data_IF_472797283694
#
_entry.id   IF_472797283694
#
_cell.length_a   1.000
_cell.length_b   1.000
_cell.length_c   1.000
_cell.angle_alpha   90.00
_cell.angle_beta   90.00
_cell.angle_gamma   90.00
#
_symmetry.space_group_name_H-M   'P 1'
#
loop_
_entity.id
_entity.type
_entity.pdbx_description
1 polymer ?
#
# COMPACT_ATOMS: atom_id res chain seq x y z
N UNK A 1 -5.66 -9.77 2.38
CA UNK A 1 -4.23 -9.78 3.35
C UNK A 1 -3.57 -11.19 3.23
N UNK A 2 -2.16 -10.87 2.69
CA UNK A 2 -1.33 -12.12 2.35
C UNK A 2 -0.04 -12.29 3.56
N UNK A 3 0.40 -13.39 3.48
CA UNK A 3 1.61 -13.87 4.84
C UNK A 3 2.38 -13.77 3.57
N UNK A 4 3.87 -13.10 3.90
CA UNK A 4 4.85 -13.11 3.11
C UNK A 4 6.11 -14.08 4.02
N UNK A 5 6.73 -15.09 2.86
CA UNK A 5 7.41 -15.87 3.57
C UNK A 5 8.50 -15.73 2.63
N UNK A 6 9.66 -16.16 3.09
CA UNK A 6 10.93 -16.40 2.53
C UNK A 6 11.23 -17.96 2.49
N UNK A 7 11.66 -18.47 1.04
CA UNK A 7 11.95 -19.86 0.99
C UNK A 7 13.62 -19.79 1.64
N UNK A 8 13.84 -21.00 2.36
CA UNK A 8 14.99 -21.76 3.13
C UNK A 8 15.19 -22.88 2.32
N UNK A 9 15.83 -23.32 3.42
CA UNK A 9 16.48 -24.64 3.12
C UNK A 9 15.72 -25.52 4.27
N UNK A 10 14.86 -24.71 5.43
CA UNK A 10 14.16 -25.55 6.18
C UNK A 10 12.76 -25.83 6.02
N UNK A 11 12.40 -24.56 4.85
CA UNK A 11 11.31 -24.47 4.10
C UNK A 11 10.78 -22.74 4.26
N UNK A 12 9.19 -22.42 4.35
CA UNK A 12 8.83 -21.51 4.10
C UNK A 12 9.23 -20.55 5.38
N UNK A 13 10.16 -19.40 5.64
CA UNK A 13 9.78 -18.81 7.36
C UNK A 13 9.06 -17.95 6.59
N UNK A 14 7.61 -17.68 7.43
CA UNK A 14 7.34 -16.41 7.68
C UNK A 14 8.00 -14.83 7.87
N UNK A 15 8.01 -13.90 7.34
CA UNK A 15 8.72 -12.72 7.28
C UNK A 15 7.77 -11.37 7.61
N UNK A 16 6.55 -11.47 7.13
CA UNK A 16 5.51 -9.96 7.23
C UNK A 16 4.94 -10.52 6.58
N UNK A 17 3.53 -9.29 6.28
CA UNK A 17 2.29 -9.57 5.18
C UNK A 17 2.37 -8.32 4.52
N UNK A 18 1.34 -8.65 3.24
CA UNK A 18 0.70 -7.39 2.63
C UNK A 18 -0.51 -7.53 2.33
N UNK A 19 -0.91 -6.64 2.51
CA UNK A 19 -2.07 -6.36 2.47
C UNK A 19 -2.64 -5.16 0.69
N UNK A 20 -4.14 -5.57 0.95
CA UNK A 20 -5.19 -4.50 -0.41
C UNK A 20 -6.36 -4.71 0.54
N UNK A 21 -6.39 -3.12 1.58
CA UNK A 21 -7.73 -3.20 2.15
C UNK A 21 -8.41 -1.93 1.74
N UNK A 22 -9.53 -2.05 1.65
CA UNK A 22 -10.56 -1.17 1.42
C UNK A 22 -11.93 -0.59 2.51
N UNK A 23 -11.76 0.27 3.41
CA UNK A 23 -12.66 0.84 4.29
C UNK A 23 -14.25 0.41 3.32
N UNK A 24 -15.33 0.03 4.51
CA UNK A 24 -16.53 0.02 3.82
C UNK A 24 -17.34 0.94 4.68
N UNK A 25 -18.53 1.94 4.61
CA UNK A 25 -19.94 2.53 5.06
C UNK A 25 -20.15 1.52 6.62
N UNK A 26 -20.71 2.29 7.68
CA UNK A 26 -20.96 3.63 7.92
C UNK A 26 -19.39 4.41 8.54
N UNK A 27 -18.87 3.68 8.22
CA UNK A 27 -16.89 4.33 9.17
C UNK A 27 -16.20 4.82 7.62
N UNK A 28 -15.46 6.16 7.90
CA UNK A 28 -14.50 7.14 6.76
C UNK A 28 -13.79 5.52 6.04
N UNK A 29 -14.26 5.84 4.41
CA UNK A 29 -13.42 4.84 3.62
C UNK A 29 -13.05 5.93 2.44
N UNK A 30 -12.22 4.81 1.60
CA UNK A 30 -11.93 5.47 0.38
C UNK A 30 -12.59 4.64 -1.27
N UNK A 31 -12.76 4.83 -2.01
CA UNK A 31 -13.27 4.24 -3.12
C UNK A 31 -12.25 3.45 -3.35
N UNK A 32 -11.39 4.06 -3.68
CA UNK A 32 -9.97 2.70 -3.94
C UNK A 32 -9.10 2.09 -2.76
N UNK A 33 -8.97 0.56 -2.86
CA UNK A 33 -8.18 0.14 -1.81
C UNK A 33 -6.96 0.54 -1.69
N UNK A 34 -6.38 0.73 -0.66
CA UNK A 34 -4.79 0.67 -0.03
C UNK A 34 -3.63 -0.57 -0.33
N UNK A 35 -2.58 -0.43 -0.67
CA UNK A 35 -1.50 -1.74 -0.23
C UNK A 35 -0.79 -1.18 0.85
N UNK A 36 -0.64 -1.74 1.57
CA UNK A 36 -0.09 -1.79 3.10
C UNK A 36 0.85 -3.23 3.33
N UNK A 37 1.66 -3.30 4.01
CA UNK A 37 2.58 -4.15 4.24
C UNK A 37 3.76 -3.85 5.21
N UNK A 38 4.56 -4.83 5.85
CA UNK A 38 4.96 -5.02 7.28
C UNK A 38 5.71 -6.65 7.01
N UNK A 39 7.16 -5.72 7.27
CA UNK A 39 8.36 -6.90 6.87
C UNK A 39 8.91 -7.04 8.59
N UNK A 40 9.24 -8.57 9.07
CA UNK A 40 10.27 -8.39 9.90
C UNK A 40 11.56 -7.36 9.88
N UNK A 41 11.57 -6.74 11.14
CA UNK A 41 13.03 -5.59 11.05
C UNK A 41 14.27 -6.53 10.80
N UNK A 42 14.65 -8.05 11.24
CA UNK A 42 15.99 -7.99 10.67
C UNK A 42 16.07 -9.04 8.94
N UNK A 43 14.63 -8.73 8.07
CA UNK A 43 14.21 -8.90 6.51
C UNK A 43 14.05 -7.82 6.17
N UNK A 44 14.41 -6.70 6.76
CA UNK A 44 13.96 -5.34 6.17
C UNK A 44 15.13 -5.05 5.05
N UNK A 45 14.67 -3.64 3.62
CA UNK A 45 15.85 -3.68 2.94
C UNK A 45 16.00 -4.19 2.16
N UNK A 46 15.71 -5.67 2.00
CA UNK A 46 16.08 -6.86 0.96
C UNK A 46 15.31 -6.77 -0.27
N UNK A 47 14.20 -5.96 -0.05
CA UNK A 47 13.13 -5.56 -1.47
C UNK A 47 11.62 -6.55 -1.39
N UNK A 48 11.43 -7.46 -0.42
CA UNK A 48 10.63 -8.19 -0.10
C UNK A 48 8.80 -7.31 -0.24
N UNK A 49 8.69 -6.42 0.66
CA UNK A 49 7.63 -5.83 0.55
C UNK A 49 7.78 -5.28 -0.73
N UNK A 50 8.46 -4.86 -1.28
CA UNK A 50 7.84 -4.48 -3.01
C UNK A 50 7.53 -5.14 -3.55
N UNK A 51 8.60 -6.07 -3.42
CA UNK A 51 8.04 -7.61 -4.05
C UNK A 51 6.77 -7.89 -4.25
N UNK A 52 6.58 -8.51 -2.64
CA UNK A 52 5.00 -9.00 -2.55
C UNK A 52 4.09 -8.24 -2.62
N UNK A 53 4.06 -6.96 -2.82
CA UNK A 53 3.30 -5.99 -3.07
C UNK A 53 2.82 -5.62 -4.30
N UNK A 54 3.84 -5.68 -5.13
CA UNK A 54 3.70 -5.71 -6.86
C UNK A 54 3.12 -6.63 -6.93
N UNK A 55 3.07 -8.15 -6.82
CA UNK A 55 2.70 -9.13 -6.78
C UNK A 55 1.61 -9.27 -6.59
N UNK A 56 0.81 -8.65 -4.83
CA UNK A 56 -0.55 -8.45 -5.08
C UNK A 56 -1.31 -7.53 -5.96
N UNK A 57 -1.00 -6.15 -6.15
CA UNK A 57 -1.07 -5.31 -6.67
C UNK A 57 -1.54 -6.00 -8.61
N UNK A 58 -0.76 -6.80 -9.15
CA UNK A 58 -0.40 -7.41 -10.26
C UNK A 58 -1.93 -8.41 -10.42
N UNK A 59 -2.17 -9.03 -9.25
CA UNK A 59 -3.36 -10.20 -9.18
C UNK A 59 -4.70 -9.37 -9.31
N UNK A 60 -4.37 -8.03 -8.50
CA UNK A 60 -5.51 -7.65 -7.85
C UNK A 60 -6.08 -7.01 -9.48
N UNK A 61 -5.09 -6.40 -10.48
CA UNK A 61 -5.23 -5.99 -11.30
C UNK A 61 -5.79 -7.08 -12.67
N UNK A 62 -5.23 -7.70 -12.50
CA UNK A 62 -5.93 -8.86 -13.90
C UNK A 62 -6.61 -10.31 -13.56
N UNK A 63 -6.38 -10.03 -12.00
CA UNK A 63 -7.80 -11.33 -11.48
C UNK A 63 -9.63 -10.26 -11.43
N UNK A 64 -8.74 -9.28 -10.09
CA UNK A 64 -10.28 -8.93 -9.63
C UNK A 64 -10.50 -7.41 -10.55
N UNK A 65 -10.01 -6.80 -12.03
CA UNK A 65 -10.27 -5.74 -11.98
C UNK A 65 -9.95 -4.56 -11.64
N UNK A 66 -9.28 -4.39 -10.14
CA UNK A 66 -8.52 -3.40 -9.83
C UNK A 66 -7.78 -2.20 -10.47
N UNK A 67 -7.40 -1.28 -10.60
CA UNK A 67 -7.47 -0.41 -11.55
C UNK A 67 -6.64 0.90 -10.58
N UNK A 68 -7.53 1.55 -10.03
CA UNK A 68 -7.00 2.27 -7.80
C UNK A 68 -6.32 1.86 -7.13
N UNK A 69 -5.14 2.47 -7.16
CA UNK A 69 -4.66 1.40 -6.07
C UNK A 69 -4.30 2.60 -5.08
N UNK A 70 -4.09 3.42 -3.33
CA UNK A 70 -3.51 3.67 -3.09
C UNK A 70 -2.19 3.54 -2.15
N UNK A 71 -1.06 4.50 -1.72
CA UNK A 71 -0.15 3.70 -0.60
C UNK A 71 -0.34 4.97 -0.05
N UNK A 72 -0.08 4.88 1.40
CA UNK A 72 -0.21 5.40 2.23
C UNK A 72 0.64 5.65 3.84
N UNK A 73 1.70 5.93 4.19
CA UNK A 73 2.41 6.32 5.21
C UNK A 73 2.40 7.50 6.32
N UNK A 74 3.31 7.64 7.07
CA UNK A 74 3.76 8.78 7.77
C UNK A 74 4.60 9.57 6.95
N UNK A 75 4.52 10.84 6.53
CA UNK A 75 5.30 11.96 5.71
C UNK A 75 6.84 11.36 6.36
N UNK A 76 7.21 11.30 7.50
CA UNK A 76 8.46 10.72 8.16
C UNK A 76 9.54 9.21 7.82
N UNK A 77 8.14 8.86 7.38
CA UNK A 77 8.49 7.37 6.84
C UNK A 77 8.58 7.62 5.87
N UNK A 78 10.21 7.51 5.95
CA UNK A 78 11.29 7.35 4.28
C UNK A 78 11.61 5.83 4.00
N UNK A 79 11.17 5.06 4.67
CA UNK A 79 11.49 3.46 4.43
C UNK A 79 10.08 3.41 3.35
N UNK A 80 8.80 3.62 3.89
CA UNK A 80 7.56 3.10 3.31
C UNK A 80 7.84 3.98 1.98
N UNK A 81 7.95 5.30 1.88
CA UNK A 81 7.56 6.56 1.07
C UNK A 81 8.89 5.69 -0.51
N UNK A 82 9.80 4.88 -0.27
CA UNK A 82 11.03 4.92 -1.18
C UNK A 82 10.23 3.20 -1.53
N UNK A 83 9.56 2.52 -1.39
CA UNK A 83 8.95 1.17 -1.13
C UNK A 83 7.69 1.70 -2.70
N UNK A 84 6.71 2.56 -2.09
CA UNK A 84 6.03 2.86 -2.55
C UNK A 84 6.40 3.42 -4.06
N UNK A 85 7.38 4.26 -3.95
CA UNK A 85 8.01 4.86 -5.16
C UNK A 85 8.46 4.15 -5.81
N UNK A 86 8.82 2.49 -5.29
CA UNK A 86 9.88 1.58 -5.77
C UNK A 86 8.47 0.84 -6.80
N UNK A 87 7.44 0.90 -5.93
CA UNK A 87 6.04 0.07 -6.43
C UNK A 87 5.41 0.99 -8.04
N UNK A 88 6.34 2.05 -8.30
CA UNK A 88 5.76 2.84 -9.35
C UNK A 88 4.80 3.80 -9.10
N UNK A 89 4.27 4.31 -7.81
CA UNK A 89 3.41 4.63 -7.53
C UNK A 89 3.70 6.84 -7.26
N UNK A 90 2.81 7.02 -7.57
CA UNK A 90 3.25 8.55 -7.84
C UNK A 90 2.74 9.12 -6.53
N UNK A 91 3.90 10.00 -5.98
CA UNK A 91 3.47 10.97 -4.69
C UNK A 91 2.31 12.08 -5.40
N UNK A 92 1.22 12.33 -4.44
CA UNK A 92 -0.01 13.09 -4.72
C UNK A 92 -0.03 13.81 -3.35
N UNK A 93 1.00 14.17 -2.53
CA UNK A 93 1.00 15.38 -1.13
C UNK A 93 1.08 14.65 0.11
N UNK A 94 0.75 15.50 1.00
CA UNK A 94 0.33 15.10 2.45
C UNK A 94 -0.88 15.75 2.71
N UNK A 95 -2.00 14.66 2.80
CA UNK A 95 -3.29 15.43 3.34
C UNK A 95 -3.33 14.49 5.21
N UNK A 96 -4.55 15.36 5.79
CA UNK A 96 -4.54 15.03 6.94
C UNK A 96 -6.08 13.60 6.79
N UNK A 97 -5.61 12.69 6.88
CA UNK A 97 -6.66 11.50 6.31
C UNK A 97 -7.45 11.37 7.32
N UNK A 98 -8.72 11.34 7.02
CA UNK A 98 -10.07 10.85 8.00
C UNK A 98 -9.98 9.06 7.97
N UNK A 99 -9.69 8.87 7.63
CA UNK A 99 -9.24 7.24 7.90
C UNK A 99 -8.38 6.67 9.10
N UNK A 100 -7.32 7.71 8.70
CA UNK A 100 -6.15 7.45 9.93
C UNK A 100 -6.34 8.74 10.98
N UNK A 101 -7.95 8.92 11.38
CA UNK A 101 -8.15 9.98 12.79
C UNK A 101 -7.47 11.55 12.65
N UNK A 102 -7.63 11.79 10.83
CA UNK A 102 -6.73 13.29 10.54
C UNK A 102 -5.41 13.42 10.69
N UNK A 103 -5.04 12.17 11.09
CA UNK A 103 -3.34 12.24 11.07
C UNK A 103 -2.53 12.44 9.11
N UNK A 104 -2.16 13.40 9.19
CA UNK A 104 -0.95 14.00 7.97
C UNK A 104 -0.05 12.65 7.62
N UNK A 105 -0.54 11.96 6.82
CA UNK A 105 -0.34 10.70 5.97
C UNK A 105 0.16 11.41 4.25
N UNK A 106 1.61 10.75 3.92
CA UNK A 106 1.86 10.97 2.51
C UNK A 106 0.73 10.22 1.50
N UNK A 107 0.61 10.55 0.65
CA UNK A 107 -0.29 9.97 -0.44
C UNK A 107 0.27 9.45 -1.90
N UNK A 108 0.55 8.22 -1.93
CA UNK A 108 0.63 7.34 -3.31
C UNK A 108 -1.07 7.54 -3.77
N UNK A 109 -0.59 7.61 -5.24
CA UNK A 109 -1.64 7.12 -6.09
C UNK A 109 -0.72 6.09 -6.93
N UNK A 110 -1.85 4.78 -8.20
CA UNK A 110 -1.59 4.39 -9.00
C UNK A 110 -1.34 5.34 -10.66
N UNK A 111 -0.36 5.23 -11.15
CA UNK A 111 -0.35 6.27 -12.43
C UNK A 111 -1.73 5.79 -13.15
N UNK A 112 -2.25 6.88 -13.66
CA UNK A 112 -3.40 7.14 -14.27
C UNK A 112 -4.98 7.37 -14.02
N UNK A 113 -4.45 6.96 -12.51
CA UNK A 113 -5.56 7.43 -11.26
C UNK A 113 -6.18 8.94 -11.47
N UNK A 114 -7.33 9.64 -11.35
CA UNK A 114 -7.81 11.16 -11.15
C UNK A 114 -6.14 11.99 -10.58
N UNK A 115 -6.36 13.15 -10.85
CA UNK A 115 -5.50 14.40 -9.96
C UNK A 115 -6.41 14.68 -9.25
N UNK A 116 -7.57 14.53 -9.09
CA UNK A 116 -8.69 15.31 -8.19
C UNK A 116 -8.95 14.13 -7.35
N UNK A 117 -8.59 13.77 -6.55
CA UNK A 117 -8.89 12.66 -5.47
C UNK A 117 -9.51 12.32 -4.32
N UNK A 118 -10.42 13.89 -4.67
CA UNK A 118 -11.74 13.92 -4.23
C UNK A 118 -12.45 13.08 -4.58
N UNK A 119 -12.93 12.46 -5.76
CA UNK A 119 -13.46 11.64 -6.42
C UNK A 119 -13.17 10.02 -5.85
N UNK A 120 -12.07 9.96 -4.93
CA UNK A 120 -12.41 8.45 -4.43
C UNK A 120 -12.69 9.12 -3.03
N UNK A 121 -12.86 10.22 -2.44
CA UNK A 121 -13.28 10.50 -1.25
C UNK A 121 -11.71 10.37 -0.23
N UNK A 122 -10.72 11.11 -1.00
CA UNK A 122 -9.59 11.58 -0.39
C UNK A 122 -9.56 13.61 -0.31
N UNK A 123 -10.00 13.62 0.15
CA UNK A 123 -9.82 15.18 0.57
C UNK A 123 -8.54 16.05 1.01
#
# INVERSE_FOLDING_TARGET
MFLVSRQTNDGPKPIGIVSLLRGIPPDPHYLAPDIGFTILPEEGRKGYATEAAKALMEYANKTLGVDAVFGFCSPANQRSRGALEKLGMEFRGVKPLKVFGGKESAVYALPGMDEDLSVYNVD
#
